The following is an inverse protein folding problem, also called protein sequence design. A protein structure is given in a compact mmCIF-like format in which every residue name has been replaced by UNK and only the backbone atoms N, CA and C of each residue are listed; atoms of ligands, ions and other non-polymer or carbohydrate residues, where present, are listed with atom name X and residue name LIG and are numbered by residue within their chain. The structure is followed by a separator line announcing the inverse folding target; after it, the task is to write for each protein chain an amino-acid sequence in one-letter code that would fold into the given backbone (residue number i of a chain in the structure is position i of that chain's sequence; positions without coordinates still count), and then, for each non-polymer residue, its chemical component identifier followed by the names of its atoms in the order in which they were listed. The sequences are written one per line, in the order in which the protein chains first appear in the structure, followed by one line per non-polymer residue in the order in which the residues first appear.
data_IF_881140803822
#
_entry.id   IF_881140803822
#
_cell.length_a   1.000
_cell.length_b   1.000
_cell.length_c   1.000
_cell.angle_alpha   90.00
_cell.angle_beta   90.00
_cell.angle_gamma   90.00
#
_symmetry.space_group_name_H-M   'P 1'
#
loop_
_entity.id
_entity.type
_entity.pdbx_description
1 polymer ?
#
# COMPACT_ATOMS: atom_id res chain seq x y z
N UNK A 1 -10.46 7.61 -32.80
CA UNK A 1 -10.32 8.73 -31.63
C UNK A 1 -11.74 8.59 -31.16
N UNK A 2 -12.14 8.75 -30.06
CA UNK A 2 -12.96 8.72 -28.96
C UNK A 2 -12.56 9.28 -27.62
N UNK A 3 -11.88 10.16 -27.31
CA UNK A 3 -11.20 10.58 -26.28
C UNK A 3 -12.04 10.23 -25.66
N UNK A 4 -11.71 9.91 -23.65
CA UNK A 4 -12.57 9.63 -22.32
C UNK A 4 -13.13 11.36 -21.75
N UNK A 5 -13.75 11.86 -22.71
CA UNK A 5 -14.47 13.06 -22.22
C UNK A 5 -16.04 12.60 -21.05
N UNK A 6 -14.69 13.02 -19.88
CA UNK A 6 -15.60 13.48 -18.64
C UNK A 6 -15.64 14.97 -18.92
N UNK A 7 -17.15 15.13 -19.63
CA UNK A 7 -17.49 16.29 -20.05
C UNK A 7 -18.60 16.33 -19.11
N UNK A 8 -18.38 17.25 -17.72
CA UNK A 8 -19.42 17.68 -16.66
C UNK A 8 -20.26 18.89 -17.46
N UNK A 9 -21.53 18.58 -17.69
CA UNK A 9 -22.05 19.69 -18.25
C UNK A 9 -23.34 19.84 -17.50
N UNK A 10 -22.69 20.68 -16.22
CA UNK A 10 -23.68 21.71 -14.79
C UNK A 10 -21.91 22.06 -14.24
N UNK A 11 -22.65 23.21 -13.85
CA UNK A 11 -21.01 24.18 -13.23
C UNK A 11 -21.39 23.69 -11.26
N UNK A 12 -21.62 22.58 -11.43
CA UNK A 12 -21.91 22.19 -9.78
C UNK A 12 -20.42 21.13 -9.52
N UNK A 13 -19.72 21.86 -8.95
CA UNK A 13 -18.45 20.60 -8.11
C UNK A 13 -19.56 19.59 -6.95
N UNK A 14 -19.77 18.46 -8.17
CA UNK A 14 -20.10 17.79 -7.14
C UNK A 14 -19.19 17.03 -7.03
N UNK A 15 -19.32 17.13 -4.57
CA UNK A 15 -18.41 16.93 -4.00
C UNK A 15 -18.56 15.06 -4.40
N UNK A 16 -17.20 15.16 -5.31
CA UNK A 16 -18.04 13.50 -5.35
C UNK A 16 -17.64 12.36 -3.40
N UNK A 17 -18.56 12.29 -3.30
CA UNK A 17 -18.76 11.55 -1.76
C UNK A 17 -17.80 10.11 -1.79
N UNK A 18 -16.31 10.63 -2.09
CA UNK A 18 -15.34 9.02 -2.17
C UNK A 18 -15.62 8.13 -0.10
N UNK A 19 -16.37 6.82 -0.40
CA UNK A 19 -16.14 6.70 1.15
C UNK A 19 -14.76 6.25 1.33
N UNK A 20 -14.21 6.29 2.57
CA UNK A 20 -13.04 6.14 2.32
C UNK A 20 -12.91 4.32 2.76
N UNK A 21 -10.98 3.67 2.52
CA UNK A 21 -11.30 2.34 1.98
C UNK A 21 -10.65 1.88 3.64
N UNK A 22 -11.52 1.03 4.38
CA UNK A 22 -11.05 0.72 5.85
C UNK A 22 -9.91 -0.56 5.32
N UNK A 23 -9.35 -0.75 6.44
CA UNK A 23 -8.35 -1.86 6.66
C UNK A 23 -9.43 -2.59 6.59
N UNK A 24 -9.01 -3.70 6.09
CA UNK A 24 -9.92 -5.10 5.39
C UNK A 24 -9.51 -5.88 6.99
N UNK A 25 -10.70 -6.34 7.35
CA UNK A 25 -10.71 -7.50 8.65
C UNK A 25 -9.70 -8.28 9.06
N UNK A 26 -9.08 -9.07 8.02
CA UNK A 26 -8.53 -9.65 7.84
C UNK A 26 -6.54 -9.42 8.68
N UNK A 27 -6.49 -8.07 8.80
CA UNK A 27 -5.19 -7.53 8.98
C UNK A 27 -5.72 -6.83 10.38
N UNK A 28 -6.43 -7.00 11.35
CA UNK A 28 -6.83 -6.14 12.17
C UNK A 28 -5.70 -6.27 13.36
N UNK A 29 -5.61 -7.94 13.47
CA UNK A 29 -4.89 -8.37 14.97
C UNK A 29 -3.77 -7.82 14.28
N UNK A 30 -2.73 -7.32 12.93
CA UNK A 30 -1.70 -7.04 13.00
C UNK A 30 -1.58 -5.36 12.76
N UNK A 31 -2.56 -4.76 13.11
CA UNK A 31 -2.98 -3.45 13.54
C UNK A 31 -2.90 -2.89 14.68
N UNK A 32 -3.96 -4.12 15.63
CA UNK A 32 -3.72 -3.86 16.87
C UNK A 32 -2.72 -4.35 17.55
N UNK A 33 -2.03 -5.59 17.26
CA UNK A 33 -0.50 -6.12 17.77
C UNK A 33 0.28 -4.48 18.22
N UNK A 34 0.46 -4.79 19.53
CA UNK A 34 1.50 -3.70 20.08
C UNK A 34 3.14 -3.81 19.31
N UNK A 35 3.19 -5.19 19.10
CA UNK A 35 4.54 -5.75 18.32
C UNK A 35 4.54 -5.42 16.95
N UNK A 36 3.24 -5.44 16.56
CA UNK A 36 3.05 -5.33 14.86
C UNK A 36 3.74 -6.61 13.80
N UNK A 37 3.34 -7.67 15.01
CA UNK A 37 3.62 -9.22 14.31
C UNK A 37 2.70 -9.20 12.99
N UNK A 38 3.49 -9.89 11.89
CA UNK A 38 2.79 -10.06 10.41
C UNK A 38 1.55 -10.49 10.79
N UNK A 39 0.72 -9.96 10.09
CA UNK A 39 -1.01 -10.78 10.09
C UNK A 39 -1.29 -11.70 9.37
N UNK A 40 -0.23 -12.63 8.51
CA UNK A 40 -0.50 -13.66 8.25
C UNK A 40 -0.56 -14.86 9.52
N UNK A 41 0.61 -14.83 10.18
CA UNK A 41 1.21 -15.45 10.96
C UNK A 41 0.24 -15.58 12.30
N UNK A 42 -0.41 -14.23 12.47
CA UNK A 42 -1.25 -14.06 13.89
C UNK A 42 -2.67 -14.93 13.57
N UNK A 43 -3.22 -14.28 12.18
CA UNK A 43 -4.31 -15.07 11.61
C UNK A 43 -4.15 -16.90 11.91
N UNK A 44 -3.35 -17.33 12.07
CA UNK A 44 -2.90 -18.73 12.15
C UNK A 44 -2.87 -19.32 13.36
N UNK A 45 -2.13 -18.17 14.45
CA UNK A 45 -2.28 -18.75 15.58
C UNK A 45 -3.74 -18.42 16.32
N UNK A 46 -4.73 -16.96 15.80
CA UNK A 46 -5.49 -16.82 16.29
C UNK A 46 -6.72 -17.66 15.75
N UNK A 47 -6.71 -18.83 14.69
CA UNK A 47 -7.17 -19.92 14.22
C UNK A 47 -7.12 -20.75 15.49
N UNK A 48 -6.10 -21.43 16.10
CA UNK A 48 -5.65 -22.01 16.88
C UNK A 48 -6.42 -22.05 18.05
N UNK A 49 -6.12 -20.79 18.76
CA UNK A 49 -6.90 -20.13 19.91
C UNK A 49 -8.36 -20.47 19.90
N UNK A 50 -8.59 -20.28 18.81
CA UNK A 50 -10.51 -20.42 18.78
C UNK A 50 -10.82 -21.55 18.89
N UNK A 51 -9.88 -22.34 18.24
CA UNK A 51 -10.35 -23.98 18.52
C UNK A 51 -9.92 -24.64 20.00
N UNK A 52 -8.67 -24.34 20.79
CA UNK A 52 -9.08 -24.84 22.08
C UNK A 52 -9.44 -23.67 23.10
N UNK A 53 -10.01 -22.62 23.04
CA UNK A 53 -11.18 -22.11 23.66
C UNK A 53 -12.82 -23.05 23.57
N UNK A 54 -12.85 -23.42 22.23
CA UNK A 54 -14.12 -23.85 21.61
C UNK A 54 -14.35 -25.07 22.29
N UNK A 55 -13.33 -26.01 23.18
CA UNK A 55 -12.68 -27.38 23.43
C UNK A 55 -13.03 -27.03 24.96
N UNK A 56 -13.14 -26.29 25.50
CA UNK A 56 -12.79 -26.15 26.84
C UNK A 56 -14.40 -25.71 27.47
N UNK A 57 -15.04 -26.18 28.14
CA UNK A 57 -16.38 -26.40 28.26
C UNK A 57 -16.29 -26.28 29.86
N UNK A 58 -15.55 -25.49 30.22
CA UNK A 58 -15.12 -25.49 31.66
C UNK A 58 -13.98 -24.70 32.23
N UNK A 59 -13.81 -23.68 32.39
CA UNK A 59 -12.90 -22.64 32.71
C UNK A 59 -12.74 -21.25 32.38
N UNK A 60 -13.02 -20.15 32.89
CA UNK A 60 -12.55 -19.43 33.93
C UNK A 60 -10.73 -18.78 33.41
N UNK A 61 -10.33 -18.33 32.12
CA UNK A 61 -9.83 -17.88 31.57
C UNK A 61 -10.26 -17.03 30.39
N UNK A 62 -10.90 -15.59 31.11
CA UNK A 62 -10.93 -14.68 30.06
C UNK A 62 -9.33 -14.36 29.73
N UNK A 63 -8.55 -15.29 29.37
CA UNK A 63 -7.01 -14.85 28.94
C UNK A 63 -7.83 -14.18 26.95
N UNK A 64 -7.84 -12.49 26.64
CA UNK A 64 -7.10 -12.58 25.52
C UNK A 64 -6.24 -13.11 24.21
N UNK A 65 -6.74 -13.30 22.94
CA UNK A 65 -5.34 -13.68 22.22
C UNK A 65 -4.51 -13.51 22.46
N UNK A 66 -3.94 -12.35 22.53
CA UNK A 66 -2.53 -11.57 23.07
C UNK A 66 -2.15 -12.43 24.01
N UNK A 67 -3.22 -12.57 25.51
CA UNK A 67 -2.51 -13.00 26.37
C UNK A 67 -2.13 -14.22 26.16
N UNK A 68 -2.84 -15.32 25.77
CA UNK A 68 -2.78 -16.30 25.65
C UNK A 68 -1.64 -16.73 24.44
N UNK A 69 -1.10 -15.81 23.06
CA UNK A 69 -0.18 -15.89 22.90
C UNK A 69 1.05 -15.74 23.10
N UNK A 70 1.02 -14.88 23.92
CA UNK A 70 2.51 -13.85 24.45
C UNK A 70 2.92 -15.26 26.11
N UNK A 71 2.09 -15.26 27.22
CA UNK A 71 1.91 -15.91 28.01
C UNK A 71 1.33 -17.20 28.68
N UNK A 72 0.31 -17.50 27.58
CA UNK A 72 -0.60 -18.50 27.47
C UNK A 72 0.13 -19.80 27.25
N UNK A 73 -1.24 -21.22 26.37
CA UNK A 73 -0.58 -21.77 25.24
C UNK A 73 -0.05 -21.46 24.49
N UNK A 74 -0.01 -20.85 23.60
CA UNK A 74 0.32 -20.37 22.47
C UNK A 74 1.38 -19.89 22.54
N UNK A 75 2.44 -19.26 23.58
CA UNK A 75 3.49 -18.90 23.53
C UNK A 75 4.77 -20.52 23.03
N UNK A 76 4.46 -21.29 23.51
CA UNK A 76 5.17 -22.60 22.99
C UNK A 76 4.53 -23.53 21.99
N UNK A 77 3.94 -23.36 21.30
CA UNK A 77 2.91 -23.92 20.26
C UNK A 77 3.46 -23.36 18.51
N UNK A 78 3.72 -24.44 17.83
CA UNK A 78 4.32 -24.34 16.45
C UNK A 78 3.35 -24.83 15.27
N UNK A 79 2.90 -23.79 14.31
CA UNK A 79 2.25 -24.09 13.62
C UNK A 79 2.47 -24.65 12.05
N UNK A 80 1.97 -25.40 11.28
CA UNK A 80 2.38 -25.55 10.01
C UNK A 80 2.81 -24.61 9.29
N UNK A 81 1.79 -23.33 9.17
CA UNK A 81 1.68 -22.06 8.74
C UNK A 81 3.04 -21.43 9.14
N UNK A 82 3.92 -21.10 10.26
CA UNK A 82 4.48 -20.25 10.59
C UNK A 82 4.88 -21.09 12.65
N UNK A 83 6.17 -21.15 12.88
CA UNK A 83 6.85 -21.15 14.07
C UNK A 83 6.45 -20.02 14.88
N UNK A 84 6.56 -20.39 16.19
CA UNK A 84 6.63 -18.84 17.31
C UNK A 84 7.70 -18.15 16.88
N UNK A 85 9.19 -18.67 16.61
CA UNK A 85 9.90 -17.62 16.35
C UNK A 85 9.79 -16.83 14.69
N UNK A 86 9.14 -17.27 13.89
CA UNK A 86 8.66 -16.77 12.99
C UNK A 86 7.74 -15.60 12.79
N UNK A 87 7.19 -15.95 14.13
CA UNK A 87 5.81 -15.31 14.31
C UNK A 87 6.74 -13.91 14.78
N UNK A 88 7.67 -14.43 16.02
CA UNK A 88 8.07 -13.07 16.89
C UNK A 88 9.46 -12.05 15.80
N UNK A 89 9.68 -12.79 15.29
CA UNK A 89 10.92 -12.02 13.69
C UNK A 89 9.95 -11.76 12.89
N UNK A 90 8.90 -12.10 12.77
CA UNK A 90 7.90 -11.23 11.31
C UNK A 90 7.53 -10.22 11.83
N UNK A 91 7.97 -8.70 11.53
CA UNK A 91 7.13 -7.84 11.90
C UNK A 91 7.00 -6.71 11.41
N UNK A 92 5.28 -6.40 10.64
CA UNK A 92 5.55 -5.02 10.01
C UNK A 92 5.53 -3.72 10.40
N UNK A 93 6.79 -3.05 9.69
CA UNK A 93 6.78 -1.46 10.09
C UNK A 93 5.36 -0.47 9.30
N UNK A 94 5.02 0.18 10.54
CA UNK A 94 4.18 1.06 10.77
C UNK A 94 4.83 2.34 10.67
N UNK A 95 4.51 3.32 9.57
CA UNK A 95 5.44 4.89 9.83
C UNK A 95 4.76 5.59 10.65
N UNK A 96 5.18 6.38 11.75
CA UNK A 96 4.68 7.13 12.55
C UNK A 96 5.01 8.43 11.29
N UNK A 97 4.33 9.76 11.90
CA UNK A 97 4.07 11.10 11.20
C UNK A 97 5.24 11.65 11.20
N UNK A 98 6.26 11.24 11.35
CA UNK A 98 7.66 11.96 10.98
C UNK A 98 8.36 10.85 9.76
N UNK A 99 8.24 9.61 10.22
CA UNK A 99 8.75 8.61 9.39
C UNK A 99 7.60 8.19 8.04
N UNK A 100 6.48 8.83 7.93
CA UNK A 100 5.54 9.25 6.60
C UNK A 100 6.18 10.05 6.04
N UNK A 101 6.39 11.54 6.46
CA UNK A 101 7.49 12.54 5.44
C UNK A 101 7.85 12.02 4.21
N UNK A 102 9.09 10.69 4.53
CA UNK A 102 10.20 10.48 3.93
C UNK A 102 9.25 10.11 2.35
N UNK A 103 8.00 9.41 2.36
CA UNK A 103 7.35 8.24 1.56
C UNK A 103 6.32 9.95 0.70
N UNK A 104 5.93 10.87 1.23
CA UNK A 104 5.18 11.93 0.93
C UNK A 104 5.98 12.30 -0.31
N UNK A 105 4.64 12.47 -1.80
CA UNK A 105 4.79 12.92 -2.74
C UNK A 105 4.50 14.36 -3.33
N UNK A 106 5.09 14.92 -3.66
CA UNK A 106 4.83 16.67 -4.32
C UNK A 106 4.83 16.59 -5.93
N UNK A 107 3.78 17.05 -6.48
CA UNK A 107 3.68 17.29 -8.20
C UNK A 107 4.11 18.28 -7.75
N UNK A 108 4.85 18.53 -9.54
CA UNK A 108 5.51 19.95 -9.75
C UNK A 108 5.55 19.95 -11.04
N UNK A 109 4.88 21.25 -11.79
CA UNK A 109 5.01 21.40 -13.15
C UNK A 109 6.15 22.00 -13.44
N UNK A 110 6.75 21.36 -14.58
CA UNK A 110 7.99 21.99 -15.38
C UNK A 110 7.20 23.12 -16.41
N UNK A 111 7.97 24.82 -16.02
CA UNK A 111 7.69 25.71 -16.73
C UNK A 111 7.88 25.52 -18.60
N UNK A 112 8.90 24.24 -19.01
CA UNK A 112 8.87 24.34 -19.82
C UNK A 112 7.93 23.95 -20.68
N UNK A 113 7.64 22.20 -20.41
CA UNK A 113 7.31 21.22 -21.28
C UNK A 113 5.82 21.13 -20.07
N UNK A 114 5.72 22.21 -19.83
CA UNK A 114 3.93 22.24 -19.03
C UNK A 114 3.60 20.49 -18.15
N UNK A 115 4.63 19.68 -18.39
CA UNK A 115 4.61 18.40 -17.58
C UNK A 115 4.68 18.20 -16.37
N UNK A 116 3.52 17.70 -15.34
CA UNK A 116 3.89 17.35 -14.29
C UNK A 116 4.61 16.33 -13.76
N UNK A 117 5.22 16.08 -13.11
CA UNK A 117 6.17 15.23 -12.46
C UNK A 117 6.17 14.89 -11.40
N UNK A 118 6.15 14.13 -10.69
CA UNK A 118 6.12 13.21 -9.40
C UNK A 118 7.45 13.51 -8.49
N UNK A 119 7.48 13.86 -7.05
CA UNK A 119 8.85 14.22 -6.63
C UNK A 119 8.60 13.80 -5.29
N UNK A 120 9.58 13.00 -4.60
CA UNK A 120 9.46 13.12 -3.03
C UNK A 120 9.78 14.05 -2.34
N UNK A 121 8.35 14.48 -1.56
CA UNK A 121 8.54 15.95 -0.94
C UNK A 121 9.41 16.21 -0.19
N UNK A 122 10.65 15.46 0.64
CA UNK A 122 11.40 15.84 1.80
C UNK A 122 12.26 15.97 0.88
N UNK A 123 12.80 14.82 -0.02
CA UNK A 123 14.19 15.10 -0.74
C UNK A 123 14.40 15.86 -1.95
N UNK A 124 13.23 16.27 -2.70
CA UNK A 124 12.57 16.47 -3.73
C UNK A 124 13.67 15.88 -5.03
N UNK A 125 13.79 14.48 -5.02
CA UNK A 125 14.25 13.73 -6.11
C UNK A 125 12.92 13.18 -6.91
N UNK A 126 12.98 12.97 -8.40
CA UNK A 126 12.08 13.27 -9.45
C UNK A 126 12.39 11.63 -8.58
N UNK A 127 10.87 10.93 -9.02
CA UNK A 127 10.33 9.18 -8.73
C UNK A 127 10.92 8.62 -10.10
N UNK A 128 11.40 7.47 -9.85
CA UNK A 128 11.38 6.38 -10.79
C UNK A 128 11.42 5.12 -10.08
N UNK A 129 10.72 4.55 -10.71
CA UNK A 129 10.17 3.02 -10.03
C UNK A 129 10.79 2.24 -11.10
N UNK A 130 11.83 1.45 -10.82
CA UNK A 130 12.50 0.10 -11.22
C UNK A 130 11.19 -1.01 -11.48
N UNK A 131 11.61 -2.13 -12.54
CA UNK A 131 10.86 -2.97 -12.68
C UNK A 131 11.21 -4.11 -11.64
N UNK A 132 11.98 -4.66 -10.81
CA UNK A 132 12.59 -5.67 -10.39
C UNK A 132 11.49 -5.56 -8.65
N UNK A 133 10.94 -4.57 -8.13
CA UNK A 133 10.53 -4.32 -6.88
C UNK A 133 8.54 -3.59 -7.17
N UNK A 134 7.81 -4.83 -6.81
CA UNK A 134 6.48 -3.77 -6.38
C UNK A 134 6.77 -2.60 -5.91
N UNK A 135 5.99 -1.57 -6.25
CA UNK A 135 6.17 -0.07 -5.94
C UNK A 135 4.28 0.22 -5.60
N UNK A 136 4.12 0.23 -4.49
CA UNK A 136 2.77 0.54 -3.69
C UNK A 136 2.91 1.77 -3.60
N UNK A 137 1.66 2.64 -3.63
CA UNK A 137 0.71 4.25 -3.01
C UNK A 137 -0.52 3.84 -2.29
N UNK A 138 -0.32 4.80 -1.29
CA UNK A 138 -1.55 5.27 -0.69
C UNK A 138 -2.32 6.81 -0.39
N UNK A 139 -3.28 6.89 -0.93
CA UNK A 139 -3.33 8.24 -0.86
C UNK A 139 -4.24 8.37 0.45
N UNK A 140 -3.55 9.62 1.68
CA UNK A 140 -4.92 9.53 2.99
C UNK A 140 -6.23 10.63 2.54
N UNK A 141 -6.76 10.65 3.62
CA UNK A 141 -7.92 11.49 3.75
C UNK A 141 -7.70 12.86 3.55
N UNK A 142 -6.50 13.52 3.63
CA UNK A 142 -6.04 15.07 3.54
C UNK A 142 -6.20 14.65 1.85
N UNK A 143 -5.82 14.00 0.88
CA UNK A 143 -5.68 13.73 -0.38
C UNK A 143 -3.83 13.76 -0.31
N UNK A 144 -3.21 13.47 0.75
CA UNK A 144 -1.62 13.63 0.60
C UNK A 144 -1.13 11.83 -0.24
N UNK A 145 -0.49 11.39 -1.09
CA UNK A 145 -0.02 10.26 -1.74
C UNK A 145 0.99 10.16 -1.12
N UNK A 146 1.38 9.06 -1.07
CA UNK A 146 2.52 8.26 -0.35
C UNK A 146 3.01 7.08 -1.28
N UNK A 147 4.34 6.85 -1.18
CA UNK A 147 4.85 6.15 -2.41
C UNK A 147 6.48 4.81 -1.61
N UNK A 148 6.21 4.05 -1.74
CA UNK A 148 7.42 3.59 -1.44
C UNK A 148 7.41 1.69 -1.87
N UNK A 149 8.75 1.09 -1.90
CA UNK A 149 8.57 -0.26 -2.03
C UNK A 149 7.51 -1.18 -1.48
N UNK A 150 6.96 -2.21 -1.70
CA UNK A 150 6.54 -2.78 -0.87
C UNK A 150 7.67 -4.12 -0.75
N UNK A 151 7.68 -4.36 0.78
CA UNK A 151 8.32 -6.19 0.73
C UNK A 151 7.73 -6.81 2.33
N UNK A 152 7.80 -7.83 1.79
CA UNK A 152 6.50 -9.15 1.87
C UNK A 152 6.63 -9.00 3.56
N UNK A 153 5.55 -8.97 4.23
CA UNK A 153 5.62 -9.52 5.74
C UNK A 153 6.62 -8.20 6.63
N UNK A 154 6.96 -7.07 5.87
CA UNK A 154 7.24 -6.04 6.54
C UNK A 154 7.20 -4.38 6.37
N UNK A 155 6.22 -4.49 5.11
CA UNK A 155 5.73 -2.81 4.35
C UNK A 155 4.98 -3.57 3.48
N UNK A 156 3.64 -2.82 3.82
CA UNK A 156 2.80 -2.95 3.03
C UNK A 156 1.91 -1.57 2.64
N UNK A 157 0.85 -1.71 2.26
CA UNK A 157 0.05 -0.20 1.62
C UNK A 157 -0.63 0.31 3.52
N UNK A 158 -0.87 -0.63 4.47
CA UNK A 158 -1.40 -0.08 5.85
C UNK A 158 0.28 0.54 6.67
N UNK A 159 0.98 0.20 6.08
CA UNK A 159 2.81 0.76 6.72
C UNK A 159 2.57 2.44 6.70
N UNK A 160 1.91 3.03 5.51
CA UNK A 160 2.02 4.67 5.25
C UNK A 160 1.39 4.96 6.34
N UNK A 161 0.10 4.40 6.85
CA UNK A 161 -0.67 5.07 7.21
C UNK A 161 -1.03 4.44 8.97
N UNK A 162 -0.49 3.79 9.11
CA UNK A 162 -0.65 2.66 10.80
C UNK A 162 -2.03 2.49 10.58
N UNK A 163 -2.32 1.65 9.56
CA UNK A 163 -4.30 1.42 9.32
C UNK A 163 -5.30 2.00 9.10
N UNK A 164 -4.55 3.61 9.32
CA UNK A 164 -5.53 4.44 9.13
C UNK A 164 -6.16 4.32 8.03
N UNK A 165 -7.90 5.01 7.71
CA UNK A 165 -8.63 4.63 6.24
C UNK A 165 -7.99 5.79 5.21
N UNK A 166 -8.44 4.85 4.47
CA UNK A 166 -7.29 6.05 3.00
C UNK A 166 -8.95 5.81 2.16
N UNK A 167 -8.40 7.37 1.22
CA UNK A 167 -8.67 7.84 -0.49
C UNK A 167 -8.55 6.34 -0.86
N UNK A 168 -7.32 5.73 -1.78
CA UNK A 168 -7.15 5.26 -2.64
C UNK A 168 -5.72 4.60 -2.14
N UNK A 169 -5.82 3.23 -2.60
CA UNK A 169 -4.42 2.45 -2.89
C UNK A 169 -3.80 1.58 -4.17
N UNK A 170 -2.70 1.14 -4.37
CA UNK A 170 -2.52 0.56 -5.72
C UNK A 170 -0.94 -0.20 -5.69
N UNK A 171 -0.64 0.07 -6.72
CA UNK A 171 0.38 -0.49 -7.44
C UNK A 171 0.21 0.56 -8.06
N UNK A 172 2.00 1.34 -8.82
CA UNK A 172 2.09 2.32 -9.62
C UNK A 172 3.59 2.26 -10.46
N UNK A 173 3.46 2.60 -11.45
CA UNK A 173 4.43 2.52 -12.39
C UNK A 173 4.87 3.66 -12.79
N UNK A 174 6.00 4.53 -12.75
CA UNK A 174 6.40 5.84 -12.65
C UNK A 174 7.95 6.12 -13.61
N UNK A 175 8.37 6.52 -14.35
CA UNK A 175 9.13 6.86 -15.49
C UNK A 175 9.99 8.19 -15.55
N UNK A 176 11.13 8.61 -15.19
CA UNK A 176 11.24 10.18 -14.48
C UNK A 176 10.05 10.76 -13.96
N UNK A 177 9.55 10.50 -13.15
CA UNK A 177 8.66 11.50 -12.60
C UNK A 177 7.15 11.63 -12.81
N UNK A 178 6.88 10.45 -14.39
CA UNK A 178 5.70 10.55 -14.80
C UNK A 178 4.96 9.31 -14.77
N UNK A 179 3.44 9.44 -14.15
CA UNK A 179 3.03 7.89 -14.04
C UNK A 179 2.85 7.53 -15.33
N UNK A 180 3.19 6.31 -15.41
CA UNK A 180 2.96 5.74 -16.75
C UNK A 180 1.49 4.99 -16.48
N UNK A 181 1.86 3.64 -15.36
CA UNK A 181 0.41 3.12 -14.77
C UNK A 181 0.23 2.93 -13.65
N UNK A 182 -0.98 2.28 -13.11
CA UNK A 182 -1.80 1.96 -12.12
C UNK A 182 -2.66 0.78 -12.07
N UNK A 183 -2.33 0.19 -11.23
CA UNK A 183 -3.12 -1.01 -10.69
C UNK A 183 -3.85 -0.62 -9.63
N UNK A 184 -5.03 -0.22 -9.44
CA UNK A 184 -5.83 0.67 -7.99
C UNK A 184 -5.86 -0.85 -7.30
N UNK A 185 -5.18 -1.28 -6.70
CA UNK A 185 -4.88 -2.89 -6.15
C UNK A 185 -4.81 -2.94 -4.57
N UNK A 186 -5.37 -2.82 -3.49
CA UNK A 186 -4.60 -3.67 -2.12
C UNK A 186 -5.34 -4.68 -1.41
N UNK A 187 -4.40 -5.81 -0.93
CA UNK A 187 -4.95 -6.50 -0.04
C UNK A 187 -5.34 -6.10 1.12
N UNK A 188 -4.93 -4.94 1.78
CA UNK A 188 -5.17 -4.50 2.91
C UNK A 188 -5.87 -3.93 2.77
N UNK A 189 -6.24 -2.64 2.05
CA UNK A 189 -7.60 -2.20 1.83
C UNK A 189 -9.01 -2.27 0.87
N UNK A 190 -8.45 -2.66 -0.16
CA UNK A 190 -9.48 -3.15 -1.03
C UNK A 190 -10.30 -2.51 -1.89
N UNK A 191 -9.45 -1.43 -2.34
CA UNK A 191 -10.39 -0.17 -2.89
C UNK A 191 -11.14 -0.71 -3.81
N UNK A 192 -12.45 0.12 -3.84
CA UNK A 192 -14.11 0.33 -4.89
C UNK A 192 -13.64 1.33 -6.14
N UNK A 193 -15.16 1.15 -7.18
CA UNK A 193 -14.90 2.41 -7.34
C UNK A 193 -14.42 3.52 -7.68
N UNK A 194 -15.49 3.73 -6.31
CA UNK A 194 -15.52 5.29 -6.24
C UNK A 194 -14.10 5.20 -5.25
N UNK A 195 -13.32 4.36 -4.87
CA UNK A 195 -11.72 5.29 -4.76
C UNK A 195 -10.91 5.00 -5.64
N UNK A 196 -11.28 4.45 -6.54
CA UNK A 196 -10.36 4.91 -7.97
C UNK A 196 -10.86 5.77 -9.12
N UNK A 197 -12.14 6.30 -8.74
CA UNK A 197 -12.64 7.39 -9.51
C UNK A 197 -12.12 8.74 -9.07
N UNK A 198 -11.72 8.46 -7.39
CA UNK A 198 -11.46 9.61 -6.43
C UNK A 198 -10.02 9.84 -6.58
N UNK A 199 -9.11 8.43 -6.96
CA UNK A 199 -7.76 8.39 -7.56
C UNK A 199 -7.79 9.46 -8.59
N UNK A 200 -8.50 9.21 -9.72
CA UNK A 200 -8.37 9.98 -11.26
C UNK A 200 -8.75 11.32 -11.06
N UNK A 201 -9.63 11.76 -9.94
CA UNK A 201 -9.82 13.16 -9.70
C UNK A 201 -8.65 13.79 -9.05
N UNK A 202 -8.13 13.24 -7.82
CA UNK A 202 -6.89 13.88 -6.64
C UNK A 202 -6.01 14.11 -8.01
N UNK A 203 -5.58 13.12 -8.76
CA UNK A 203 -4.54 13.30 -9.90
C UNK A 203 -4.64 14.16 -11.04
N UNK A 204 -5.70 14.53 -11.42
CA UNK A 204 -5.96 15.49 -12.40
C UNK A 204 -6.35 16.99 -11.74
N UNK A 205 -6.80 17.03 -10.86
CA UNK A 205 -6.47 18.31 -9.64
C UNK A 205 -5.44 18.79 -9.29
N UNK A 206 -4.13 17.78 -9.14
CA UNK A 206 -2.46 18.19 -9.39
C UNK A 206 -2.06 18.36 -10.80
N UNK A 207 -2.79 18.37 -11.61
CA UNK A 207 -2.12 18.46 -13.25
C UNK A 207 -2.17 17.58 -13.99
N UNK A 208 -2.23 16.28 -13.03
CA UNK A 208 -1.75 14.98 -14.13
C UNK A 208 -2.53 14.81 -15.62
N UNK A 209 -1.74 14.42 -16.49
CA UNK A 209 -2.87 13.93 -17.60
C UNK A 209 -3.25 12.41 -17.11
N UNK A 210 -4.47 12.36 -16.89
CA UNK A 210 -4.97 11.19 -16.51
C UNK A 210 -4.99 10.19 -18.19
N UNK A 211 -5.25 10.59 -19.09
CA UNK A 211 -5.48 10.18 -20.34
C UNK A 211 -4.28 9.30 -21.00
N UNK A 212 -3.43 9.52 -20.66
CA UNK A 212 -2.06 8.79 -20.60
C UNK A 212 -1.39 7.90 -19.35
N UNK A 213 -2.70 7.84 -18.76
CA UNK A 213 -2.13 6.97 -18.24
C UNK A 213 -2.77 5.44 -18.09
N UNK A 214 -1.89 4.21 -18.01
CA UNK A 214 -2.61 3.05 -18.30
C UNK A 214 -3.39 2.47 -16.59
N UNK A 215 -4.72 2.11 -16.79
CA UNK A 215 -5.15 2.03 -15.70
C UNK A 215 -5.38 0.53 -15.49
N UNK A 216 -4.63 -0.51 -15.05
CA UNK A 216 -4.85 -2.21 -15.57
C UNK A 216 -5.40 -2.64 -14.55
N UNK A 217 -6.57 -3.46 -15.39
CA UNK A 217 -7.53 -4.18 -14.20
C UNK A 217 -7.01 -5.23 -13.64
N UNK A 218 -7.57 -5.12 -12.60
CA UNK A 218 -7.11 -5.95 -10.93
C UNK A 218 -7.44 -7.40 -11.23
N UNK A 219 -6.55 -8.30 -11.45
CA UNK A 219 -7.08 -10.01 -11.28
C UNK A 219 -8.58 -10.41 -10.68
N UNK A 220 -8.85 -9.62 -9.00
CA UNK A 220 -9.72 -10.06 -8.24
C UNK A 220 -10.82 -9.07 -8.78
N UNK A 221 -11.10 -7.98 -9.34
CA UNK A 221 -11.96 -7.22 -9.88
C UNK A 221 -13.40 -7.40 -10.79
N UNK A 222 -14.38 -7.75 -10.07
CA UNK A 222 -15.40 -8.61 -10.22
C UNK A 222 -16.75 -7.66 -10.93
N UNK A 223 -16.49 -6.83 -11.27
CA UNK A 223 -17.48 -5.75 -11.82
C UNK A 223 -16.84 -5.06 -13.23
N UNK A 224 -17.54 -4.37 -13.69
CA UNK A 224 -17.45 -3.66 -15.29
C UNK A 224 -15.74 -2.71 -15.01
N UNK A 225 -14.83 -3.17 -15.91
CA UNK A 225 -14.05 -2.20 -15.97
C UNK A 225 -14.37 -1.24 -16.29
N UNK A 226 -14.08 0.43 -15.90
CA UNK A 226 -14.41 1.22 -16.45
C UNK A 226 -13.18 2.03 -17.19
N UNK A 227 -12.00 1.72 -17.64
CA UNK A 227 -10.83 1.90 -18.30
C UNK A 227 -10.91 1.12 -19.78
N UNK A 228 -10.59 1.86 -21.00
CA UNK A 228 -10.56 0.98 -22.02
C UNK A 228 -9.44 -0.11 -21.68
N UNK A 229 -9.54 -1.24 -22.47
CA UNK A 229 -8.44 -2.13 -22.58
C UNK A 229 -7.08 -1.65 -22.62
N UNK A 230 -6.21 -1.79 -22.46
CA UNK A 230 -4.84 -1.54 -22.44
C UNK A 230 -3.99 -3.12 -23.30
N UNK A 231 -3.54 -2.81 -24.13
CA UNK A 231 -3.10 -3.88 -25.13
C UNK A 231 -1.42 -4.27 -24.77
N UNK A 232 -0.69 -3.22 -23.88
CA UNK A 232 0.66 -2.81 -24.84
C UNK A 232 1.28 -2.32 -23.20
N UNK A 233 0.66 -2.47 -22.23
CA UNK A 233 0.92 -2.55 -20.73
C UNK A 233 0.65 -4.35 -20.12
N UNK A 234 1.58 -5.08 -20.44
CA UNK A 234 1.78 -6.16 -20.15
C UNK A 234 1.43 -6.24 -18.19
N UNK A 235 0.76 -7.38 -18.11
CA UNK A 235 0.47 -7.82 -16.81
C UNK A 235 1.67 -8.16 -16.23
N UNK A 236 3.04 -8.11 -16.80
CA UNK A 236 4.32 -8.68 -16.64
C UNK A 236 4.93 -7.49 -15.82
N UNK A 237 4.91 -6.33 -16.39
CA UNK A 237 5.73 -5.06 -15.61
C UNK A 237 5.06 -5.01 -13.76
N UNK A 238 3.80 -5.67 -13.44
CA UNK A 238 3.43 -5.84 -12.10
C UNK A 238 3.69 -6.99 -11.63
N UNK A 239 4.84 -7.80 -12.25
CA UNK A 239 4.70 -9.11 -11.76
C UNK A 239 6.15 -9.06 -11.34
N UNK A 240 7.12 -8.21 -10.78
CA UNK A 240 7.68 -8.27 -9.38
C UNK A 240 7.61 -9.60 -8.72
N UNK A 241 8.09 -10.34 -8.64
CA UNK A 241 8.31 -11.65 -8.05
C UNK A 241 8.36 -11.59 -6.13
N UNK A 242 7.88 -12.15 -6.08
CA UNK A 242 7.20 -12.05 -4.14
C UNK A 242 8.52 -12.28 -3.32
N UNK A 243 9.49 -12.95 -4.09
CA UNK A 243 11.23 -13.21 -3.47
C UNK A 243 11.23 -12.23 -2.85
N UNK A 244 11.99 -12.63 -1.31
CA UNK A 244 12.44 -11.59 -0.63
C UNK A 244 13.85 -11.19 -1.01
N UNK A 245 13.50 -10.35 -1.27
CA UNK A 245 15.04 -9.14 -1.70
C UNK A 245 15.57 -9.04 -0.07
N UNK A 246 16.57 -10.32 0.15
CA UNK A 246 16.63 -9.32 1.49
C UNK A 246 18.07 -8.75 1.31
N UNK A 247 17.90 -8.02 0.49
CA UNK A 247 19.05 -6.68 0.90
C UNK A 247 18.74 -5.95 1.29
N UNK A 248 18.44 -5.53 2.72
CA UNK A 248 18.87 -4.14 3.30
C UNK A 248 19.58 -3.01 2.37
N UNK A 249 18.70 -2.80 1.69
CA UNK A 249 19.21 -1.18 1.45
C UNK A 249 18.22 -0.66 2.02
N UNK A 250 18.09 0.01 3.23
CA UNK A 250 17.05 0.80 3.43
C UNK A 250 17.39 2.23 2.62
N UNK A 251 16.37 2.86 2.27
CA UNK A 251 16.09 4.17 1.38
C UNK A 251 17.00 5.21 2.43
N UNK A 252 17.22 4.95 3.27
CA UNK A 252 18.30 6.00 4.02
C UNK A 252 19.38 5.64 3.78
N UNK A 253 20.21 4.59 3.27
CA UNK A 253 21.52 4.41 2.72
C UNK A 253 22.02 4.41 1.22
N UNK A 254 20.85 4.61 0.86
CA UNK A 254 21.24 5.06 -0.52
C UNK A 254 21.14 6.55 -0.37
N UNK A 255 20.50 7.35 0.58
CA UNK A 255 20.61 8.76 0.48
C UNK A 255 22.29 8.84 1.37
N UNK A 256 22.97 8.15 1.96
CA UNK A 256 24.59 8.03 2.55
C UNK A 256 25.41 7.55 1.56
N UNK A 257 24.95 6.86 0.77
CA UNK A 257 25.87 6.35 -0.42
C UNK A 257 26.23 7.42 -1.49
N UNK A 258 25.05 7.79 -1.91
CA UNK A 258 25.44 9.25 -2.84
C UNK A 258 26.07 10.65 -2.28
N UNK A 259 25.74 10.92 -1.19
CA UNK A 259 26.56 11.80 -0.25
C UNK A 259 28.23 11.60 -0.12
N UNK A 260 28.50 10.89 -0.26
CA UNK A 260 30.06 9.41 -0.14
C UNK A 260 30.53 10.02 -1.88
N UNK A 261 29.56 9.86 -2.69
CA UNK A 261 29.94 9.46 -4.33
C UNK A 261 30.11 11.16 -4.70
N UNK A 262 29.69 11.87 -4.20
CA UNK A 262 29.40 13.77 -4.36
C UNK A 262 30.39 14.03 -3.78
N UNK A 263 31.28 13.78 -2.75
CA UNK A 263 32.09 14.33 -2.59
C UNK A 263 34.04 13.80 -2.49
N UNK A 264 34.06 12.91 -3.67
CA UNK A 264 35.48 12.87 -4.66
C UNK A 264 35.34 13.69 -5.80
#
# INVERSE_FOLDING_TARGET
MKRCRLRNMSGESEHLSCRPSMLHKDFWLEALDEQHRYGFHLRAFHKAWKLETAEEEDSSSDASFFHWLDHGNGKNVDLPECTQQQLRTTKVEYCNAEQRKSYELKFVSNKEDEIVRVQYATSERIVNTDELSKWIFVIDLSGRMYLGRKRKGRFHHSSFVSGAPILAAGKIIIKNGIIIAVEPHSGHFKPRLENVLALCSILANHGVDIDHIAFVKPKKWVCTWPFPPQPDVELEDFIASDTDYSADKSDSEESQTLLQELAQ
#
